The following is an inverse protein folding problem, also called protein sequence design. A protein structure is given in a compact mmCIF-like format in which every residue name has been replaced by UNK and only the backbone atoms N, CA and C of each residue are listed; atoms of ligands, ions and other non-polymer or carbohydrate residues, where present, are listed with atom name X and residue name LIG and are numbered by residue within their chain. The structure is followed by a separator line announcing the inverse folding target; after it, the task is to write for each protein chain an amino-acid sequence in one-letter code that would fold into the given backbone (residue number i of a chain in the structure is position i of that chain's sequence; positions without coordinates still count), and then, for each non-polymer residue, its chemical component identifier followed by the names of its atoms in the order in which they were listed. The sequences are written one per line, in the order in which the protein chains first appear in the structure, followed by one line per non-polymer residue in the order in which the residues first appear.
data_IF_671612717403
#
_entry.id   IF_671612717403
#
_cell.length_a   1.000
_cell.length_b   1.000
_cell.length_c   1.000
_cell.angle_alpha   90.00
_cell.angle_beta   90.00
_cell.angle_gamma   90.00
#
_symmetry.space_group_name_H-M   'P 1'
#
loop_
_entity.id
_entity.type
_entity.pdbx_description
1 polymer ?
#
# COMPACT_ATOMS: atom_id res chain seq x y z
N UNK A 1 -6.29 19.15 -4.46
CA UNK A 1 -6.06 18.47 -3.73
C UNK A 1 -4.16 18.05 -3.73
N UNK A 2 -3.49 17.71 -2.81
CA UNK A 2 -2.50 17.01 -3.44
C UNK A 2 -2.18 15.79 -3.55
N UNK A 3 -1.07 15.07 -4.39
CA UNK A 3 -0.95 13.85 -5.30
C UNK A 3 0.01 13.57 -3.66
N UNK A 4 -0.31 12.64 -2.80
CA UNK A 4 0.50 11.69 -1.76
C UNK A 4 1.19 10.35 -2.39
N UNK A 5 2.49 10.62 -2.51
CA UNK A 5 3.69 9.45 -3.19
C UNK A 5 4.50 8.76 -2.01
N UNK A 6 3.45 7.47 -2.19
CA UNK A 6 4.46 6.29 -0.62
C UNK A 6 5.45 5.71 -1.80
N UNK A 7 6.98 5.76 -1.37
CA UNK A 7 8.18 4.96 -2.00
C UNK A 7 9.12 4.55 -0.55
N UNK A 8 9.60 3.51 -0.80
CA UNK A 8 10.79 2.90 -0.23
C UNK A 8 11.77 3.65 -0.43
N UNK A 9 12.45 3.43 0.44
CA UNK A 9 13.75 4.13 0.95
C UNK A 9 15.22 3.35 0.88
N UNK A 10 14.34 2.06 0.86
CA UNK A 10 15.62 1.22 0.73
C UNK A 10 15.35 -0.39 -0.42
N UNK A 11 15.63 -1.04 0.06
CA UNK A 11 15.77 -2.44 -1.09
C UNK A 11 14.32 -3.18 -0.90
N UNK A 12 13.51 -2.47 -0.47
CA UNK A 12 11.77 -3.19 -0.34
C UNK A 12 11.39 -4.27 0.62
N UNK A 13 10.66 -4.45 1.32
CA UNK A 13 9.88 -5.13 2.04
C UNK A 13 9.70 -4.19 3.79
N UNK A 14 9.74 -2.58 3.34
CA UNK A 14 10.32 -1.73 4.44
C UNK A 14 8.72 -1.29 5.19
N UNK A 15 7.21 -2.02 4.73
CA UNK A 15 6.15 -1.78 5.04
C UNK A 15 4.92 -0.65 4.24
N UNK A 16 5.62 -0.75 3.18
CA UNK A 16 4.78 0.48 2.19
C UNK A 16 3.28 0.08 2.49
N UNK A 17 3.33 -1.24 1.76
CA UNK A 17 1.45 -2.19 2.19
C UNK A 17 0.49 -1.14 3.13
N UNK A 18 1.40 -1.79 4.23
CA UNK A 18 0.38 -1.22 6.24
C UNK A 18 0.32 0.55 6.46
N UNK A 19 1.41 1.12 5.50
CA UNK A 19 1.28 2.81 5.45
C UNK A 19 0.34 3.11 4.76
N UNK A 20 0.41 2.50 3.45
CA UNK A 20 -0.55 3.11 2.00
C UNK A 20 -2.24 2.37 2.92
N UNK A 21 -1.92 1.44 3.28
CA UNK A 21 -3.35 0.83 3.70
C UNK A 21 -4.34 1.57 4.91
N UNK A 22 -3.04 2.16 5.86
CA UNK A 22 -4.18 3.06 7.34
C UNK A 22 -4.23 4.23 6.62
N UNK A 23 -3.42 5.13 5.69
CA UNK A 23 -3.70 6.39 4.98
C UNK A 23 -5.35 6.43 3.73
N UNK A 24 -5.19 5.15 2.98
CA UNK A 24 -6.60 4.85 2.33
C UNK A 24 -7.95 5.02 3.28
N UNK A 25 -7.62 4.72 4.65
CA UNK A 25 -8.88 4.26 5.18
C UNK A 25 -9.12 5.93 6.23
N UNK A 26 -8.20 6.04 6.58
CA UNK A 26 -7.78 7.55 7.61
C UNK A 26 -8.85 8.48 6.64
N UNK A 27 -7.99 9.01 5.35
CA UNK A 27 -8.01 10.07 4.72
C UNK A 27 -8.99 9.75 3.55
N UNK A 28 -9.82 8.71 3.34
CA UNK A 28 -10.66 8.57 2.47
C UNK A 28 -11.29 8.46 1.41
N UNK A 29 -9.35 8.00 0.87
CA UNK A 29 -9.60 8.68 -0.30
C UNK A 29 -10.31 7.85 -1.37
N UNK A 30 -10.18 8.36 -2.82
CA UNK A 30 -11.32 8.52 -3.56
C UNK A 30 -10.49 6.83 -5.16
N UNK A 31 -9.50 7.45 -4.88
CA UNK A 31 -8.35 6.89 -5.69
C UNK A 31 -6.82 6.07 -5.38
N UNK A 32 -6.46 5.10 -5.44
CA UNK A 32 -5.71 4.28 -5.00
C UNK A 32 -4.40 3.98 -6.22
N UNK A 33 -3.82 4.34 -6.54
CA UNK A 33 -2.39 3.43 -7.60
C UNK A 33 -1.41 2.99 -7.48
N UNK A 34 -1.24 2.22 -7.86
CA UNK A 34 0.04 1.25 -7.70
C UNK A 34 0.91 1.21 -9.03
N UNK A 35 2.34 1.72 -9.13
CA UNK A 35 3.27 1.28 -10.08
C UNK A 35 4.50 0.32 -10.27
N UNK A 36 4.66 -0.52 -11.14
CA UNK A 36 5.60 -1.59 -11.08
C UNK A 36 4.96 -2.42 -11.35
N UNK A 37 5.40 -3.89 -10.98
CA UNK A 37 4.99 -5.28 -11.75
C UNK A 37 4.73 -6.04 -10.12
N UNK A 38 4.52 -7.25 -10.55
CA UNK A 38 4.25 -8.21 -9.58
C UNK A 38 4.63 -9.05 -8.54
N UNK A 39 6.17 -8.23 -8.90
CA UNK A 39 7.43 -8.79 -7.78
C UNK A 39 7.12 -8.65 -6.43
N UNK A 40 6.63 -7.76 -6.24
CA UNK A 40 6.26 -7.03 -4.86
C UNK A 40 5.10 -7.19 -4.19
N UNK A 41 5.35 -8.12 -3.01
CA UNK A 41 4.16 -8.32 -1.87
C UNK A 41 4.05 -7.29 -1.26
N UNK A 42 2.55 -6.79 -1.21
CA UNK A 42 2.23 -5.69 0.01
C UNK A 42 1.25 -6.62 0.97
N UNK A 43 1.50 -7.04 2.29
CA UNK A 43 1.06 -7.72 3.22
C UNK A 43 0.45 -6.50 4.14
N UNK A 44 -1.23 -6.45 4.16
CA UNK A 44 -1.90 -5.43 5.01
C UNK A 44 -2.44 -6.83 5.73
N UNK A 45 -3.54 -6.06 6.84
CA UNK A 45 -3.97 -6.76 7.83
C UNK A 45 -5.38 -6.22 7.96
N UNK A 46 -6.30 -6.41 7.90
CA UNK A 46 -7.61 -5.78 8.36
C UNK A 46 -8.43 -6.68 9.57
N UNK A 47 -8.37 -6.02 10.26
CA UNK A 47 -8.99 -6.79 11.83
C UNK A 47 -7.87 -8.17 12.00
N UNK A 48 -8.27 -9.18 11.97
CA UNK A 48 -8.25 -10.67 12.14
C UNK A 48 -7.16 -11.10 10.23
N UNK A 49 -8.06 -10.40 9.16
CA UNK A 49 -7.77 -10.98 7.95
C UNK A 49 -6.24 -10.04 7.54
N UNK A 50 -5.18 -11.43 7.38
CA UNK A 50 -4.17 -11.15 6.33
C UNK A 50 -4.65 -11.24 4.98
N UNK A 51 -4.39 -10.25 4.11
CA UNK A 51 -4.45 -10.32 2.54
C UNK A 51 -2.59 -10.11 2.03
N UNK A 52 -2.03 -10.59 1.31
CA UNK A 52 -0.91 -10.58 0.29
C UNK A 52 -1.35 -10.14 -1.00
N UNK A 53 -1.16 -8.24 -0.94
CA UNK A 53 -1.10 -8.05 -2.55
C UNK A 53 -0.25 -7.70 -3.30
N UNK A 54 -0.33 -8.49 -4.65
CA UNK A 54 0.81 -8.61 -5.70
C UNK A 54 0.19 -7.18 -6.32
N UNK A 55 -0.40 -6.82 -7.05
CA UNK A 55 -0.99 -6.29 -8.22
C UNK A 55 -2.06 -4.80 -7.88
N UNK A 56 -3.03 -5.15 -6.80
CA UNK A 56 -4.74 -4.74 -6.56
C UNK A 56 -3.79 -3.69 -5.31
N UNK A 57 -4.05 -2.23 -5.40
CA UNK A 57 -3.19 -1.55 -4.56
C UNK A 57 -3.95 -1.12 -2.78
#
# INVERSE_FOLDING_TARGET
MPCTVIVGAFWGDEGKGKIISYLALKDKLDFCVRTGSVNAAHTVWDGEKRYALHMVP
#
